data_IF_074781872111
#
_entry.id   IF_074781872111
#
_cell.length_a   1.000
_cell.length_b   1.000
_cell.length_c   1.000
_cell.angle_alpha   90.00
_cell.angle_beta   90.00
_cell.angle_gamma   90.00
#
_symmetry.space_group_name_H-M   'P 1'
#
loop_
_entity.id
_entity.type
_entity.pdbx_description
1 polymer ?
#
# COMPACT_ATOMS: atom_id res chain seq x y z
N UNK A 1 22.69 -17.38 9.44
CA UNK A 1 22.40 -16.45 10.45
C UNK A 1 22.78 -16.58 11.79
N UNK A 2 23.86 -15.82 12.31
CA UNK A 2 23.84 -16.27 13.74
C UNK A 2 23.54 -15.24 14.60
N UNK A 3 22.26 -16.01 15.83
CA UNK A 3 21.66 -14.96 16.43
C UNK A 3 22.20 -15.52 17.55
N UNK A 4 23.29 -14.54 18.15
CA UNK A 4 23.76 -14.36 19.89
C UNK A 4 22.42 -13.72 20.15
N UNK A 5 21.98 -14.89 21.69
CA UNK A 5 21.28 -14.08 22.69
C UNK A 5 22.21 -13.61 23.71
N UNK A 6 22.12 -12.78 24.18
CA UNK A 6 23.00 -11.86 25.33
C UNK A 6 22.10 -12.24 26.81
N UNK A 7 20.78 -12.82 26.67
CA UNK A 7 20.03 -13.01 27.91
C UNK A 7 20.64 -14.22 28.17
N UNK A 8 21.40 -14.75 28.14
CA UNK A 8 21.94 -16.12 28.48
C UNK A 8 21.21 -17.16 28.38
N UNK A 9 20.03 -16.89 27.25
CA UNK A 9 18.45 -18.85 27.27
C UNK A 9 19.03 -18.50 25.81
N UNK A 10 18.57 -20.14 25.23
CA UNK A 10 18.50 -20.12 23.77
C UNK A 10 16.99 -20.51 23.37
N UNK A 11 16.18 -19.35 23.32
CA UNK A 11 14.64 -19.24 23.09
C UNK A 11 14.10 -20.62 21.95
N UNK A 12 13.29 -21.79 22.19
CA UNK A 12 13.15 -22.17 20.86
C UNK A 12 12.16 -21.09 19.94
N UNK A 13 11.85 -21.86 18.87
CA UNK A 13 10.92 -20.58 17.62
C UNK A 13 9.80 -20.57 18.17
N UNK A 14 8.92 -21.32 19.13
CA UNK A 14 8.07 -20.92 19.97
C UNK A 14 7.73 -20.05 20.97
N UNK A 15 8.98 -20.19 21.79
CA UNK A 15 9.34 -18.88 22.69
C UNK A 15 9.72 -17.84 22.08
N UNK A 16 10.41 -17.79 21.21
CA UNK A 16 10.41 -16.48 20.17
C UNK A 16 8.93 -15.56 19.93
N UNK A 17 8.35 -16.34 19.34
CA UNK A 17 7.22 -16.65 18.67
C UNK A 17 5.89 -15.50 19.95
N UNK A 18 6.10 -16.37 21.27
CA UNK A 18 5.63 -15.93 22.53
C UNK A 18 5.85 -14.75 22.83
N UNK A 19 7.77 -14.06 23.02
CA UNK A 19 8.44 -12.77 23.19
C UNK A 19 8.42 -11.94 21.97
N UNK A 20 7.91 -12.07 20.78
CA UNK A 20 7.66 -11.06 19.74
C UNK A 20 6.66 -11.09 18.93
N UNK A 21 5.53 -11.33 20.40
CA UNK A 21 4.11 -11.13 19.67
C UNK A 21 3.61 -10.33 18.35
N UNK A 22 3.02 -10.74 17.43
CA UNK A 22 2.84 -9.51 16.65
C UNK A 22 1.51 -8.48 17.27
N UNK A 23 1.46 -7.26 17.13
CA UNK A 23 0.35 -6.15 17.31
C UNK A 23 -0.57 -7.15 16.87
N UNK A 24 -1.83 -7.03 17.83
CA UNK A 24 -3.23 -7.51 17.37
C UNK A 24 -3.92 -6.95 17.28
N UNK A 25 -3.49 -6.24 15.99
CA UNK A 25 -4.40 -5.08 15.58
C UNK A 25 -6.30 -5.54 15.15
N UNK A 26 -7.32 -4.92 15.91
CA UNK A 26 -8.21 -5.33 15.58
C UNK A 26 -8.77 -5.00 14.02
N UNK A 27 -8.87 -6.09 13.08
CA UNK A 27 -9.19 -5.84 11.50
C UNK A 27 -10.87 -5.89 11.67
N UNK A 28 -11.40 -6.62 12.26
CA UNK A 28 -12.73 -6.52 12.50
C UNK A 28 -13.59 -4.99 12.11
N UNK A 29 -13.23 -4.20 12.67
CA UNK A 29 -13.33 -2.77 12.61
C UNK A 29 -13.40 -1.96 11.46
N UNK A 30 -12.43 -2.48 10.35
CA UNK A 30 -12.08 -1.73 9.01
C UNK A 30 -13.39 -2.70 8.12
N UNK A 31 -13.16 -4.41 8.70
CA UNK A 31 -13.95 -4.92 7.59
C UNK A 31 -15.27 -4.69 6.76
N UNK A 32 -16.27 -3.87 7.91
CA UNK A 32 -17.64 -3.69 7.59
C UNK A 32 -17.67 -2.97 6.80
N UNK A 33 -16.52 -1.35 7.02
CA UNK A 33 -16.54 -0.59 5.64
C UNK A 33 -15.93 -0.94 4.64
N UNK A 34 -15.12 -1.44 4.81
CA UNK A 34 -14.50 -1.91 3.24
C UNK A 34 -15.37 -3.01 2.44
N UNK A 35 -16.20 -4.29 3.65
CA UNK A 35 -17.28 -4.68 2.37
C UNK A 35 -18.43 -3.43 1.79
N UNK A 36 -18.84 -2.60 2.47
CA UNK A 36 -19.50 -1.48 2.10
C UNK A 36 -19.04 -1.11 0.91
N UNK A 37 -17.97 -0.87 0.96
CA UNK A 37 -17.09 0.03 -0.34
C UNK A 37 -16.93 -0.92 -1.77
N UNK A 38 -16.86 -2.17 -1.37
CA UNK A 38 -16.38 -3.34 -2.61
C UNK A 38 -18.08 -3.20 -3.15
N UNK A 39 -19.00 -3.47 -2.05
CA UNK A 39 -19.94 -4.02 -2.81
C UNK A 39 -20.83 -2.68 -3.59
N UNK A 40 -20.68 -1.58 -2.62
CA UNK A 40 -21.00 -0.18 -3.59
C UNK A 40 -20.25 -0.26 -5.22
N UNK A 41 -19.09 -0.35 -5.21
CA UNK A 41 -18.45 -0.84 -6.38
C UNK A 41 -19.10 -1.75 -7.11
N UNK A 42 -19.06 -3.04 -6.78
CA UNK A 42 -20.07 -3.84 -7.77
C UNK A 42 -21.21 -3.59 -8.52
N UNK A 43 -22.09 -2.72 -7.81
CA UNK A 43 -23.28 -2.47 -8.13
C UNK A 43 -23.38 -1.37 -8.99
N UNK A 44 -22.65 -0.19 -8.13
CA UNK A 44 -22.97 1.14 -8.80
C UNK A 44 -21.22 1.51 -10.21
N UNK A 45 -20.34 0.73 -9.62
CA UNK A 45 -19.10 0.75 -10.65
C UNK A 45 -17.94 1.67 -10.67
N UNK A 46 -17.95 2.38 -11.48
CA UNK A 46 -17.10 3.63 -11.86
C UNK A 46 -17.65 5.21 -11.29
N UNK A 47 -19.32 5.34 -11.27
CA UNK A 47 -20.04 5.76 -10.14
C UNK A 47 -19.55 6.12 -8.43
N UNK A 48 -19.38 4.89 -8.26
CA UNK A 48 -18.86 4.47 -7.00
C UNK A 48 -17.70 5.36 -6.82
N UNK A 49 -16.77 4.62 -7.40
CA UNK A 49 -15.74 4.91 -7.42
C UNK A 49 -15.27 7.25 -7.41
N UNK A 50 -15.86 7.16 -8.17
CA UNK A 50 -16.21 9.09 -8.09
C UNK A 50 -16.45 9.60 -7.15
N UNK A 51 -17.61 8.61 -6.35
CA UNK A 51 -17.59 9.25 -5.04
C UNK A 51 -17.37 9.44 -4.18
N UNK A 52 -16.35 8.16 -4.03
CA UNK A 52 -15.81 7.77 -2.82
C UNK A 52 -14.31 8.43 -2.86
N UNK A 53 -13.24 8.70 -4.07
CA UNK A 53 -12.19 9.69 -4.29
C UNK A 53 -12.97 11.20 -3.79
N UNK A 54 -14.10 11.59 -4.06
CA UNK A 54 -14.25 12.97 -3.40
C UNK A 54 -14.69 12.78 -2.04
N UNK A 55 -15.08 11.56 -1.08
CA UNK A 55 -14.97 11.65 0.05
C UNK A 55 -13.78 11.56 0.75
N UNK A 56 -13.07 10.91 0.30
CA UNK A 56 -11.88 10.46 0.73
C UNK A 56 -10.61 10.74 0.26
N UNK A 57 -10.31 10.92 -0.59
CA UNK A 57 -9.40 11.64 -1.48
C UNK A 57 -9.38 13.07 -1.62
N UNK A 58 -10.84 13.97 -1.51
CA UNK A 58 -11.41 15.26 -1.43
C UNK A 58 -11.26 16.06 -2.73
N UNK A 59 -11.24 15.12 -4.29
CA UNK A 59 -11.30 14.72 -5.40
C UNK A 59 -11.98 14.52 -6.38
N UNK A 60 -12.42 14.93 -7.32
CA UNK A 60 -13.29 14.05 -8.27
C UNK A 60 -12.72 14.10 -9.49
N UNK A 61 -12.13 13.14 -9.77
CA UNK A 61 -11.69 13.41 -11.14
C UNK A 61 -12.22 13.27 -12.40
N UNK A 62 -11.79 14.07 -13.70
CA UNK A 62 -12.74 13.60 -14.90
C UNK A 62 -12.34 12.28 -15.38
N UNK A 63 -11.53 11.62 -15.21
CA UNK A 63 -11.30 10.35 -16.01
C UNK A 63 -10.59 10.00 -14.76
N UNK A 64 -11.08 8.25 -15.26
CA UNK A 64 -10.22 7.27 -13.88
C UNK A 64 -9.27 6.27 -14.37
N UNK A 65 -8.56 6.63 -15.86
CA UNK A 65 -7.55 6.57 -16.38
C UNK A 65 -6.85 7.70 -17.01
N UNK A 66 -5.74 7.72 -16.04
CA UNK A 66 -4.21 8.94 -16.16
C UNK A 66 -4.43 8.85 -17.95
N UNK A 67 -4.10 9.93 -18.79
CA UNK A 67 -3.74 9.90 -20.14
C UNK A 67 -2.39 9.89 -20.01
N UNK A 68 -1.88 8.83 -21.34
CA UNK A 68 -0.67 8.48 -21.49
C UNK A 68 0.07 9.71 -21.95
N UNK A 69 -0.47 10.89 -21.95
CA UNK A 69 0.24 12.18 -21.97
C UNK A 69 0.92 12.71 -21.12
N UNK A 70 0.09 12.67 -19.42
CA UNK A 70 0.13 13.12 -18.64
C UNK A 70 1.50 12.20 -17.80
N UNK A 71 1.27 10.96 -17.88
CA UNK A 71 2.90 9.85 -17.70
C UNK A 71 3.59 10.69 -18.35
N UNK A 72 3.65 10.19 -19.82
CA UNK A 72 4.97 11.46 -19.79
C UNK A 72 5.51 12.66 -19.68
N UNK A 73 4.80 13.69 -19.45
CA UNK A 73 5.14 14.65 -18.83
C UNK A 73 5.74 14.02 -17.34
N UNK A 74 4.89 13.95 -16.93
CA UNK A 74 5.74 13.20 -15.42
C UNK A 74 6.95 12.69 -15.54
N UNK A 75 7.29 11.59 -16.46
CA UNK A 75 8.49 11.17 -16.61
C UNK A 75 9.70 12.09 -16.72
N UNK A 76 9.18 12.91 -17.88
CA UNK A 76 10.02 13.92 -18.44
C UNK A 76 10.48 15.32 -17.48
N UNK A 77 9.71 15.58 -16.40
CA UNK A 77 9.35 16.42 -15.28
C UNK A 77 10.59 15.58 -14.16
N UNK A 78 10.81 14.18 -14.19
CA UNK A 78 11.45 13.94 -12.81
C UNK A 78 12.84 14.82 -12.95
N UNK A 79 13.59 15.34 -11.79
CA UNK A 79 14.74 15.31 -11.83
C UNK A 79 15.82 14.32 -12.05
N UNK A 80 16.54 14.94 -12.90
CA UNK A 80 17.71 13.57 -13.69
C UNK A 80 18.02 13.04 -13.08
N UNK A 81 18.28 12.91 -11.34
CA UNK A 81 19.37 11.90 -10.44
C UNK A 81 18.06 10.85 -9.94
N UNK A 82 16.68 11.69 -9.42
CA UNK A 82 15.68 10.64 -9.06
C UNK A 82 15.37 9.88 -10.50
N UNK A 83 15.06 10.24 -11.75
CA UNK A 83 14.94 9.08 -13.01
C UNK A 83 15.96 8.22 -12.75
N UNK A 84 17.36 8.71 -12.88
CA UNK A 84 18.10 7.66 -13.04
C UNK A 84 18.65 6.48 -11.75
N UNK A 85 18.08 6.88 -10.39
CA UNK A 85 17.87 6.00 -9.05
C UNK A 85 17.33 4.95 -9.49
N UNK A 86 15.85 5.71 -10.22
CA UNK A 86 14.73 4.46 -10.56
C UNK A 86 14.95 3.62 -11.71
N UNK A 87 15.33 4.09 -12.39
CA UNK A 87 16.65 3.00 -13.66
C UNK A 87 17.01 1.99 -12.65
N UNK A 88 18.39 2.09 -12.33
CA UNK A 88 19.29 1.08 -11.87
C UNK A 88 17.89 0.70 -10.67
N UNK A 89 17.06 0.85 -9.83
CA UNK A 89 16.48 0.57 -8.64
C UNK A 89 15.64 -0.77 -10.10
N UNK A 90 14.84 -0.36 -10.72
CA UNK A 90 14.16 -1.24 -11.68
C UNK A 90 15.38 -2.44 -12.18
N UNK A 91 16.04 -1.86 -12.51
CA UNK A 91 17.14 -3.16 -13.52
C UNK A 91 17.22 -4.08 -12.25
N UNK A 92 17.77 -4.04 -10.83
CA UNK A 92 17.78 -4.89 -9.98
C UNK A 92 17.10 -5.49 -9.39
N UNK A 93 15.47 -5.40 -9.71
CA UNK A 93 14.43 -6.17 -8.83
C UNK A 93 13.98 -7.09 -10.18
#
# INVERSE_FOLDING_TARGET
>A
MRIQDLRGTTPSTADLLALLPRPVTDVAVALDVARELVEDVRTRGSAALLDQAERLDRVRPETLRVPSAAIAAAVDGLDPAVRAALEEAIRRV
#
